data_IF_328244922852
#
_entry.id   IF_328244922852
#
_cell.length_a   1.000
_cell.length_b   1.000
_cell.length_c   1.000
_cell.angle_alpha   90.00
_cell.angle_beta   90.00
_cell.angle_gamma   90.00
#
_symmetry.space_group_name_H-M   'P 1'
#
loop_
_entity.id
_entity.type
_entity.pdbx_description
1 polymer ?
#
# COMPACT_ATOMS: atom_id res chain seq x y z
N UNK A 1 -10.32 -26.89 -32.91
CA UNK A 1 -8.90 -25.89 -32.71
C UNK A 1 -9.24 -24.41 -32.12
N UNK A 2 -9.34 -24.92 -30.90
CA UNK A 2 -9.18 -23.05 -30.20
C UNK A 2 -8.06 -22.63 -30.48
N UNK A 3 -7.55 -21.40 -31.22
CA UNK A 3 -6.60 -20.85 -31.15
C UNK A 3 -6.36 -20.02 -29.63
N UNK A 4 -5.56 -20.52 -28.75
CA UNK A 4 -5.71 -19.65 -27.26
C UNK A 4 -4.77 -18.33 -28.24
N UNK A 5 -5.46 -16.90 -28.11
CA UNK A 5 -4.81 -15.95 -28.75
C UNK A 5 -3.74 -15.83 -27.23
N UNK A 6 -2.23 -16.16 -27.03
CA UNK A 6 -1.35 -15.49 -26.72
C UNK A 6 -1.60 -14.41 -26.10
N UNK A 7 -1.71 -14.26 -24.99
CA UNK A 7 -2.23 -12.87 -24.25
C UNK A 7 -0.54 -11.97 -24.10
N UNK A 8 -1.00 -10.93 -25.11
CA UNK A 8 0.44 -10.31 -25.41
C UNK A 8 1.28 -9.49 -24.07
N UNK A 9 1.69 -10.23 -22.68
CA UNK A 9 2.33 -9.42 -21.59
C UNK A 9 3.12 -8.26 -21.96
N UNK A 10 2.62 -7.03 -21.11
CA UNK A 10 3.77 -6.29 -21.14
C UNK A 10 5.39 -6.56 -20.26
N UNK A 11 6.17 -6.40 -21.57
CA UNK A 11 7.37 -6.76 -20.99
C UNK A 11 8.14 -6.03 -20.21
N UNK A 12 8.04 -4.39 -19.84
CA UNK A 12 8.43 -4.00 -19.08
C UNK A 12 8.11 -4.36 -17.34
N UNK A 13 6.63 -4.79 -17.15
CA UNK A 13 6.18 -4.80 -16.02
C UNK A 13 5.96 -6.24 -15.01
N UNK A 14 6.60 -7.48 -16.82
CA UNK A 14 6.62 -8.63 -16.13
C UNK A 14 8.12 -8.60 -15.73
N UNK A 15 8.79 -8.19 -16.25
CA UNK A 15 10.50 -7.76 -16.23
C UNK A 15 10.87 -7.42 -14.39
N UNK A 16 9.53 -6.17 -14.37
CA UNK A 16 9.87 -5.64 -12.56
C UNK A 16 9.21 -7.32 -11.87
N UNK A 17 7.95 -7.60 -11.95
CA UNK A 17 7.77 -8.59 -11.42
C UNK A 17 8.60 -9.78 -10.85
N UNK A 18 9.37 -10.23 -12.12
CA UNK A 18 10.17 -11.14 -12.09
C UNK A 18 11.91 -10.99 -11.26
N UNK A 19 12.09 -9.59 -11.45
CA UNK A 19 12.63 -8.97 -10.82
C UNK A 19 12.64 -9.03 -8.97
N UNK A 20 11.34 -9.48 -8.88
CA UNK A 20 10.73 -9.92 -7.49
C UNK A 20 10.03 -7.93 -6.73
N UNK A 21 9.62 -7.78 -7.57
CA UNK A 21 8.64 -6.11 -7.44
C UNK A 21 6.93 -6.02 -8.04
N UNK A 22 6.66 -6.88 -7.02
CA UNK A 22 5.14 -6.83 -7.42
C UNK A 22 4.38 -5.61 -8.01
N UNK A 23 3.56 -5.39 -9.46
CA UNK A 23 3.23 -4.25 -9.85
C UNK A 23 2.27 -4.12 -8.57
N UNK A 24 1.48 -3.37 -8.06
CA UNK A 24 0.27 -3.31 -7.47
C UNK A 24 -0.45 -1.75 -7.65
N UNK A 25 -1.45 -1.61 -8.31
CA UNK A 25 -2.60 -0.59 -8.09
C UNK A 25 -3.15 0.47 -7.12
N UNK A 26 -2.77 1.46 -7.19
CA UNK A 26 -3.20 2.80 -6.06
C UNK A 26 -4.91 3.47 -6.76
N UNK A 27 -5.47 2.45 -7.21
CA UNK A 27 -6.61 2.56 -7.59
C UNK A 27 -7.71 2.02 -7.44
N UNK A 28 -8.97 2.10 -6.98
CA UNK A 28 -10.02 1.01 -6.53
C UNK A 28 -11.61 2.08 -6.87
N UNK A 29 -12.26 1.38 -8.50
CA UNK A 29 -13.51 1.95 -8.61
C UNK A 29 -14.31 1.21 -9.43
N UNK A 30 -15.74 1.18 -9.24
CA UNK A 30 -16.88 -0.10 -9.75
C UNK A 30 -16.33 -0.06 -11.12
N UNK A 31 -16.41 1.00 -11.90
CA UNK A 31 -15.95 0.89 -12.89
C UNK A 31 -14.85 0.51 -13.83
N UNK A 32 -13.72 0.02 -13.18
CA UNK A 32 -12.48 -0.31 -13.16
C UNK A 32 -12.38 -2.05 -13.71
N UNK A 33 -13.29 -2.45 -12.52
CA UNK A 33 -14.08 -3.90 -12.07
C UNK A 33 -15.05 -4.41 -13.14
N UNK A 34 -15.89 -3.43 -12.99
CA UNK A 34 -17.31 -4.07 -14.29
C UNK A 34 -17.10 -3.84 -15.78
N UNK A 35 -16.32 -3.33 -16.09
CA UNK A 35 -15.48 -3.07 -17.37
C UNK A 35 -14.64 -3.84 -17.93
N UNK A 36 -14.12 -4.62 -17.09
CA UNK A 36 -12.73 -5.41 -17.32
C UNK A 36 -11.55 -5.25 -17.01
N UNK A 37 -12.07 -3.89 -16.83
CA UNK A 37 -9.94 -3.05 -17.16
C UNK A 37 -8.95 -3.85 -16.06
N UNK A 38 -9.95 -3.88 -14.86
CA UNK A 38 -8.82 -4.59 -13.69
C UNK A 38 -8.19 -6.09 -14.09
N UNK A 39 -8.90 -6.93 -14.76
CA UNK A 39 -8.94 -8.49 -15.17
C UNK A 39 -8.10 -8.13 -16.33
N UNK A 40 -7.70 -7.31 -17.08
CA UNK A 40 -7.20 -7.17 -18.65
C UNK A 40 -5.73 -6.62 -17.72
N UNK A 41 -5.94 -5.70 -16.82
CA UNK A 41 -4.14 -5.43 -16.52
C UNK A 41 -3.73 -6.35 -15.53
N UNK A 42 -4.29 -7.48 -14.87
CA UNK A 42 -3.93 -8.33 -13.81
C UNK A 42 -3.20 -9.36 -15.60
N UNK A 43 -4.31 -9.73 -16.24
CA UNK A 43 -3.56 -10.83 -17.65
C UNK A 43 -2.53 -10.23 -18.58
N UNK A 44 -2.80 -8.79 -18.91
CA UNK A 44 -1.58 -8.06 -19.63
C UNK A 44 -0.50 -7.76 -19.16
N UNK A 45 -0.70 -6.82 -18.16
CA UNK A 45 0.13 -6.02 -17.04
C UNK A 45 0.68 -6.33 -16.01
N UNK A 46 0.65 -8.01 -15.93
CA UNK A 46 1.06 -8.35 -14.47
C UNK A 46 1.27 -8.09 -13.62
N UNK A 47 -0.38 -7.42 -13.20
CA UNK A 47 -0.82 -6.57 -12.29
C UNK A 47 -1.07 -7.72 -10.85
N UNK A 48 -0.80 -7.66 -9.75
CA UNK A 48 -0.55 -8.90 -8.46
C UNK A 48 -1.50 -8.36 -7.52
N UNK A 49 -2.02 -7.23 -7.29
CA UNK A 49 -2.82 -6.25 -6.23
C UNK A 49 -3.23 -4.74 -6.35
N UNK A 50 -3.99 -4.79 -5.97
CA UNK A 50 -4.25 -3.38 -5.78
C UNK A 50 -4.24 -2.57 -3.97
N UNK A 51 -4.03 -1.65 -4.23
CA UNK A 51 -4.86 -0.65 -2.63
C UNK A 51 -5.72 0.50 -2.94
N UNK A 52 -6.09 0.91 -2.21
CA UNK A 52 -7.45 1.92 -1.77
C UNK A 52 -7.01 2.60 -0.79
N UNK A 53 -7.69 4.45 -0.64
CA UNK A 53 -7.65 4.73 0.89
C UNK A 53 -8.56 5.99 0.76
N UNK A 54 -8.78 6.79 1.64
CA UNK A 54 -10.12 7.53 1.39
C UNK A 54 -10.08 8.51 0.45
N UNK A 55 -9.20 9.01 0.14
CA UNK A 55 -8.92 9.93 -1.35
C UNK A 55 -9.48 9.04 -2.68
N UNK A 56 -8.94 7.86 -2.62
CA UNK A 56 -9.13 6.91 -3.96
C UNK A 56 -11.07 7.31 -4.18
N UNK A 57 -11.62 6.33 -2.95
CA UNK A 57 -13.00 6.45 -3.06
C UNK A 57 -13.51 7.91 -2.87
N UNK A 58 -13.10 9.02 -2.38
CA UNK A 58 -13.86 10.27 -2.38
C UNK A 58 -13.73 10.39 -3.95
N UNK A 59 -12.80 10.58 -4.39
CA UNK A 59 -13.01 10.53 -6.62
C UNK A 59 -13.83 9.78 -6.89
N UNK A 60 -13.84 8.56 -6.76
CA UNK A 60 -14.31 7.68 -7.42
C UNK A 60 -16.17 7.56 -6.74
N UNK A 61 -16.55 7.75 -5.50
CA UNK A 61 -17.87 7.87 -5.09
C UNK A 61 -18.48 9.34 -6.01
N UNK A 62 -17.29 10.72 -5.51
CA UNK A 62 -18.32 11.94 -5.49
C UNK A 62 -17.92 12.49 -7.29
N UNK A 63 -16.62 11.89 -7.73
CA UNK A 63 -16.39 12.40 -9.45
C UNK A 63 -17.20 11.18 -10.46
N UNK A 64 -17.74 10.31 -10.05
CA UNK A 64 -18.39 9.86 -11.04
C UNK A 64 -20.02 9.21 -10.77
N UNK A 65 -20.34 8.76 -12.11
CA UNK A 65 -21.45 8.46 -12.27
C UNK A 65 -21.75 6.40 -11.77
N UNK A 66 -20.75 6.25 -11.15
CA UNK A 66 -20.35 4.43 -10.91
C UNK A 66 -21.53 4.28 -9.83
N UNK A 67 -21.56 4.99 -9.23
CA UNK A 67 -22.55 4.87 -7.43
C UNK A 67 -23.83 5.50 -7.53
N UNK A 68 -24.34 5.96 -8.31
CA UNK A 68 -26.13 6.60 -8.39
C UNK A 68 -27.21 5.97 -7.92
N UNK A 69 -26.64 4.42 -8.39
CA UNK A 69 -27.78 3.26 -8.18
C UNK A 69 -27.87 2.98 -6.60
N UNK A 70 -26.47 2.49 -6.19
CA UNK A 70 -26.39 2.11 -4.75
C UNK A 70 -26.58 3.56 -3.98
N UNK A 71 -26.15 4.86 -4.62
CA UNK A 71 -26.88 5.90 -3.66
C UNK A 71 -28.56 5.97 -3.31
N UNK A 72 -29.06 5.87 -4.21
CA UNK A 72 -30.26 5.94 -4.12
C UNK A 72 -30.70 4.67 -4.12
N UNK A 73 -30.52 3.84 -3.71
CA UNK A 73 -31.00 2.54 -2.72
C UNK A 73 -30.56 2.93 -0.96
N UNK A 74 -29.35 3.14 -0.81
CA UNK A 74 -28.79 3.29 0.56
C UNK A 74 -29.77 4.57 0.59
N UNK A 75 -30.56 5.38 0.01
CA UNK A 75 -31.24 6.57 0.69
C UNK A 75 -32.94 6.24 1.05
N UNK A 76 -33.03 4.97 0.00
CA UNK A 76 -34.20 4.28 0.53
C UNK A 76 -34.46 3.42 1.60
N UNK A 77 -33.03 3.12 2.16
CA UNK A 77 -32.81 1.92 3.44
C UNK A 77 -32.76 2.94 4.58
N UNK A 78 -32.13 4.41 4.18
CA UNK A 78 -32.48 4.83 5.78
C UNK A 78 -31.21 5.12 6.27
N UNK A 79 -29.66 4.45 5.44
CA UNK A 79 -27.80 4.36 5.81
C UNK A 79 -27.35 5.49 5.73
N UNK A 80 -26.86 5.82 7.05
CA UNK A 80 -26.28 7.21 7.46
C UNK A 80 -24.99 7.08 6.19
N UNK A 81 -24.12 7.93 6.19
CA UNK A 81 -23.05 8.12 5.38
C UNK A 81 -21.77 7.09 5.53
N UNK A 82 -21.50 6.79 6.87
CA UNK A 82 -20.74 5.97 6.71
C UNK A 82 -20.95 4.17 6.39
N UNK A 83 -22.48 3.83 6.77
CA UNK A 83 -22.70 2.59 6.60
C UNK A 83 -22.90 2.84 4.98
N UNK A 84 -23.44 3.85 4.01
CA UNK A 84 -23.41 3.71 2.46
C UNK A 84 -21.63 3.53 1.97
N UNK A 85 -20.83 4.39 2.67
CA UNK A 85 -19.46 3.82 2.35
C UNK A 85 -18.88 3.01 2.64
N UNK A 86 -19.34 2.40 3.43
CA UNK A 86 -18.54 1.30 4.08
C UNK A 86 -19.45 -0.06 3.02
N UNK A 87 -20.59 -0.03 2.62
CA UNK A 87 -21.47 -0.58 1.74
C UNK A 87 -20.47 -0.75 0.27
N UNK A 88 -20.59 0.32 -0.14
CA UNK A 88 -20.14 0.48 -1.51
C UNK A 88 -18.20 -0.10 -1.40
N UNK A 89 -17.88 0.37 -0.38
CA UNK A 89 -16.47 -0.10 -0.10
C UNK A 89 -15.90 -1.45 -0.10
N UNK A 90 -16.59 -2.09 0.75
CA UNK A 90 -16.89 -3.51 0.85
C UNK A 90 -17.08 -4.18 -0.67
N UNK A 91 -18.57 -4.05 -1.02
CA UNK A 91 -18.54 -4.31 -1.93
C UNK A 91 -17.84 -4.61 -3.49
N UNK A 92 -17.05 -3.43 -3.78
CA UNK A 92 -15.87 -3.28 -4.21
C UNK A 92 -15.09 -3.70 -4.02
N UNK A 93 -13.95 -4.10 -3.49
CA UNK A 93 -13.24 -5.02 -2.45
C UNK A 93 -13.40 -6.07 -2.09
N UNK A 94 -14.47 -6.73 -2.60
CA UNK A 94 -14.74 -8.12 -2.70
C UNK A 94 -14.86 -8.38 -4.02
N UNK A 95 -15.48 -7.32 -5.35
CA UNK A 95 -15.20 -7.66 -6.47
C UNK A 95 -13.87 -7.92 -7.11
N UNK A 96 -13.17 -6.70 -6.43
CA UNK A 96 -11.34 -6.93 -6.65
C UNK A 96 -11.02 -7.71 -5.80
N UNK A 97 -10.98 -8.54 -4.92
CA UNK A 97 -10.99 -9.78 -4.78
C UNK A 97 -11.00 -10.76 -5.47
N UNK A 98 -12.14 -11.41 -6.04
CA UNK A 98 -12.50 -11.99 -6.68
C UNK A 98 -12.14 -12.05 -8.37
N UNK A 99 -12.01 -11.05 -8.62
CA UNK A 99 -10.84 -10.89 -9.70
C UNK A 99 -9.41 -11.14 -9.68
N UNK A 100 -8.76 -10.95 -8.42
CA UNK A 100 -7.43 -11.45 -7.96
C UNK A 100 -7.09 -12.63 -7.17
N UNK A 101 -8.16 -13.50 -7.40
CA UNK A 101 -8.21 -14.54 -6.68
C UNK A 101 -7.88 -15.54 -7.32
N UNK A 102 -7.34 -15.42 -8.50
CA UNK A 102 -6.30 -16.78 -9.54
C UNK A 102 -4.80 -16.78 -9.70
N UNK A 103 -4.27 -14.97 -9.14
CA UNK A 103 -3.18 -14.69 -8.95
C UNK A 103 -2.87 -15.12 -7.09
N UNK A 104 -3.76 -14.58 -5.98
CA UNK A 104 -3.73 -15.04 -4.70
C UNK A 104 -3.23 -17.11 -4.72
N UNK A 105 -4.09 -17.86 -5.59
CA UNK A 105 -4.04 -18.77 -5.40
C UNK A 105 -2.61 -19.13 -6.07
N UNK A 106 -2.56 -19.18 -7.24
CA UNK A 106 -1.24 -19.02 -8.21
C UNK A 106 0.01 -19.05 -7.45
N UNK A 107 0.14 -17.91 -6.32
CA UNK A 107 1.52 -17.30 -5.97
C UNK A 107 1.81 -17.49 -4.50
N UNK A 108 0.95 -18.84 -4.22
CA UNK A 108 0.66 -19.73 -3.21
C UNK A 108 0.49 -18.69 -1.98
N UNK A 109 -0.29 -17.55 -1.92
CA UNK A 109 -1.08 -16.69 -0.82
C UNK A 109 0.38 -15.24 -1.06
N UNK A 110 0.88 -15.35 -1.71
CA UNK A 110 1.86 -14.41 -1.79
C UNK A 110 1.44 -12.91 -2.05
N UNK A 111 0.55 -12.98 -3.12
CA UNK A 111 0.12 -11.56 -4.11
C UNK A 111 -1.36 -11.71 -4.43
N UNK A 112 -1.93 -10.98 -5.08
CA UNK A 112 -3.36 -11.18 -5.32
C UNK A 112 -4.43 -10.26 -4.23
N UNK A 113 -3.90 -9.56 -3.60
CA UNK A 113 -4.46 -8.70 -2.51
C UNK A 113 -4.96 -7.57 -2.65
N UNK A 114 -5.95 -7.13 -2.06
CA UNK A 114 -6.59 -5.86 -2.12
C UNK A 114 -6.89 -4.93 -0.82
N UNK A 115 -6.37 -4.15 -0.50
CA UNK A 115 -6.52 -3.55 0.51
C UNK A 115 -7.41 -2.31 1.24
N UNK A 116 -8.07 -2.51 2.20
CA UNK A 116 -9.64 -2.10 2.45
C UNK A 116 -8.99 -1.20 3.78
N UNK A 117 -8.74 0.43 4.10
CA UNK A 117 -9.01 1.00 5.06
C UNK A 117 -9.54 1.00 6.17
N UNK A 118 -8.85 1.03 7.24
CA UNK A 118 -10.00 1.22 8.33
C UNK A 118 -9.91 2.90 8.68
N UNK A 119 -11.26 3.58 9.23
CA UNK A 119 -11.33 4.88 8.97
C UNK A 119 -9.64 5.94 9.93
N UNK A 120 -9.54 6.60 9.58
CA UNK A 120 -8.13 7.25 9.88
C UNK A 120 -8.51 7.81 11.17
N UNK A 121 -9.55 8.66 11.87
CA UNK A 121 -10.04 8.97 13.08
C UNK A 121 -9.16 7.74 14.36
N UNK A 122 -9.32 6.55 13.84
CA UNK A 122 -9.09 5.51 14.69
C UNK A 122 -7.71 5.10 15.04
N UNK A 123 -6.88 6.12 14.28
CA UNK A 123 -5.10 6.22 13.50
C UNK A 123 -4.52 6.05 15.62
N UNK A 124 -5.29 6.55 16.21
CA UNK A 124 -4.39 7.22 17.67
C UNK A 124 -5.24 6.47 18.31
N UNK A 125 -5.95 5.24 18.02
CA UNK A 125 -6.65 4.18 19.29
C UNK A 125 -6.42 2.68 19.08
N UNK A 126 -5.86 2.33 19.09
CA UNK A 126 -5.66 0.60 19.15
C UNK A 126 -6.61 0.00 18.96
N UNK A 127 -7.16 0.20 20.12
CA UNK A 127 -8.72 -1.04 20.44
C UNK A 127 -9.62 -0.78 19.81
N UNK A 128 -9.90 0.44 19.14
CA UNK A 128 -10.64 0.69 17.87
C UNK A 128 -10.45 0.71 16.80
N UNK A 129 -9.02 0.52 15.94
CA UNK A 129 -8.72 -0.48 14.89
C UNK A 129 -8.74 -1.47 14.66
N UNK A 130 -8.40 -2.09 15.85
CA UNK A 130 -8.33 -3.71 15.98
C UNK A 130 -10.13 -4.17 16.20
N UNK A 131 -11.06 -3.58 16.57
CA UNK A 131 -12.46 -3.86 16.29
C UNK A 131 -13.21 -3.69 15.13
N UNK A 132 -12.62 -2.54 14.54
CA UNK A 132 -12.79 -2.06 12.95
C UNK A 132 -12.42 -3.09 12.03
N UNK A 133 -10.77 -3.62 12.37
CA UNK A 133 -10.25 -4.17 11.14
C UNK A 133 -10.88 -5.83 11.34
N UNK A 134 -11.31 -6.05 12.79
CA UNK A 134 -12.05 -7.65 12.75
C UNK A 134 -13.58 -7.57 11.98
N UNK A 135 -14.05 -5.91 12.01
CA UNK A 135 -15.47 -6.15 11.21
C UNK A 135 -15.26 -6.16 10.02
N UNK A 136 -14.27 -5.19 9.47
CA UNK A 136 -13.96 -5.42 7.92
C UNK A 136 -13.23 -6.76 7.36
N UNK A 137 -12.47 -7.08 8.34
CA UNK A 137 -12.11 -8.45 7.51
C UNK A 137 -13.59 -9.56 7.58
N UNK A 138 -14.09 -9.62 8.45
CA UNK A 138 -15.67 -10.65 8.79
C UNK A 138 -16.43 -10.47 7.32
N UNK A 139 -16.67 -9.14 6.98
CA UNK A 139 -17.90 -8.03 6.04
C UNK A 139 -17.56 -8.60 5.12
N UNK A 140 -15.74 -8.07 4.73
CA UNK A 140 -15.39 -8.51 3.41
C UNK A 140 -15.25 -10.05 3.11
N UNK A 141 -14.78 -10.75 4.19
CA UNK A 141 -15.03 -12.50 3.93
C UNK A 141 -14.05 -13.19 2.71
N UNK A 142 -13.35 -12.26 2.76
CA UNK A 142 -12.19 -13.24 1.48
C UNK A 142 -10.97 -13.19 1.69
N UNK A 143 -10.33 -14.51 1.47
CA UNK A 143 -8.88 -14.95 2.11
C UNK A 143 -7.73 -13.62 1.56
N UNK A 144 -7.82 -12.98 0.52
CA UNK A 144 -7.28 -12.07 0.09
C UNK A 144 -7.24 -10.41 0.15
N UNK A 145 -8.04 -10.21 1.10
CA UNK A 145 -8.15 -9.04 1.85
C UNK A 145 -6.76 -8.82 2.94
N UNK A 146 -6.89 -7.53 2.33
CA UNK A 146 -5.72 -6.91 3.84
C UNK A 146 -6.31 -5.76 4.57
N UNK A 147 -6.24 -5.89 5.60
CA UNK A 147 -7.05 -4.65 6.59
C UNK A 147 -5.91 -3.71 6.77
N UNK A 148 -5.78 -2.92 5.64
CA UNK A 148 -5.17 -1.05 5.94
C UNK A 148 -5.09 -0.77 7.35
N UNK A 149 -4.33 -0.65 8.08
CA UNK A 149 -4.21 -0.38 9.76
C UNK A 149 -3.17 0.88 9.46
N UNK A 150 -2.88 2.41 10.28
CA UNK A 150 -2.35 3.11 10.70
C UNK A 150 -1.39 2.94 11.27
N UNK A 151 0.55 2.94 10.72
CA UNK A 151 1.38 2.43 11.41
C UNK A 151 1.99 4.00 12.75
N UNK A 152 0.47 4.02 13.11
CA UNK A 152 1.47 5.04 14.58
C UNK A 152 1.66 4.14 15.15
N UNK A 153 2.56 5.03 16.27
CA UNK A 153 2.29 4.22 17.68
C UNK A 153 1.11 3.17 18.45
N UNK A 154 0.69 3.66 18.61
CA UNK A 154 -0.49 3.16 19.17
C UNK A 154 -1.37 2.21 17.86
N UNK A 155 -1.48 2.64 17.25
CA UNK A 155 -1.42 0.73 16.29
C UNK A 155 -0.87 0.28 15.71
N UNK A 156 0.09 -0.21 16.59
CA UNK A 156 1.48 -1.36 16.47
C UNK A 156 0.77 -2.34 17.82
N UNK A 157 -0.03 -2.20 18.66
CA UNK A 157 -0.88 -3.20 19.08
C UNK A 157 -2.04 -3.87 18.40
N UNK A 158 -2.66 -2.77 17.83
CA UNK A 158 -3.69 -3.57 16.53
C UNK A 158 -2.87 -4.31 15.56
N UNK A 159 -1.99 -4.17 15.11
CA UNK A 159 -1.20 -4.46 14.25
C UNK A 159 -0.81 -6.01 14.90
N UNK A 160 -0.26 -6.11 15.85
CA UNK A 160 -0.05 -7.50 16.14
C UNK A 160 -0.93 -8.16 16.58
N UNK A 161 -2.27 -8.01 17.42
CA UNK A 161 -3.38 -8.75 17.39
C UNK A 161 -3.71 -8.96 16.24
N UNK A 162 -4.24 -8.26 15.03
CA UNK A 162 -4.69 -8.90 14.05
C UNK A 162 -4.45 -10.04 13.42
N UNK A 163 -2.73 -9.42 13.27
CA UNK A 163 -1.82 -10.61 12.60
C UNK A 163 -2.07 -11.82 13.95
N UNK A 164 -1.80 -12.07 14.53
CA UNK A 164 -2.11 -12.98 15.96
C UNK A 164 -3.72 -13.49 15.70
N UNK A 165 -5.00 -12.88 15.20
CA UNK A 165 -5.75 -13.21 15.16
C UNK A 165 -6.12 -14.28 13.53
N UNK A 166 -4.87 -13.99 12.69
CA UNK A 166 -5.02 -14.52 10.98
C UNK A 166 -5.27 -13.47 9.99
N UNK A 167 -5.74 -12.07 10.77
CA UNK A 167 -6.27 -10.99 10.01
C UNK A 167 -4.57 -10.64 8.65
N UNK A 168 -4.97 -10.48 7.30
CA UNK A 168 -3.89 -9.85 6.71
C UNK A 168 -3.99 -8.63 6.66
N UNK A 169 -2.56 -7.99 7.67
CA UNK A 169 -2.37 -6.10 7.25
C UNK A 169 -1.56 -5.53 6.15
N UNK A 170 -2.25 -4.61 5.66
CA UNK A 170 -1.36 -3.69 5.17
C UNK A 170 -1.19 -2.32 6.22
N UNK A 171 0.41 -2.46 6.53
CA UNK A 171 0.19 -1.14 7.64
C UNK A 171 0.89 -0.24 6.65
N UNK A 172 -0.31 1.20 7.05
CA UNK A 172 0.06 2.31 5.99
C UNK A 172 0.84 3.76 7.01
N UNK A 173 1.23 4.68 6.20
CA UNK A 173 1.58 5.95 6.63
C UNK A 173 3.10 5.86 7.46
N UNK A 174 3.83 4.67 6.74
CA UNK A 174 5.52 4.57 6.48
C UNK A 174 5.83 5.49 6.20
N UNK A 175 6.74 6.28 7.20
CA UNK A 175 7.77 7.42 6.68
C UNK A 175 9.28 7.47 6.76
N UNK A 176 9.73 6.67 8.02
CA UNK A 176 10.51 6.59 9.01
C UNK A 176 11.01 5.15 8.50
N UNK A 177 12.77 4.95 8.53
CA UNK A 177 13.06 3.53 9.00
C UNK A 177 12.81 2.92 10.44
N UNK A 178 12.92 3.54 11.79
CA UNK A 178 12.38 3.43 12.33
C UNK A 178 10.66 3.43 12.82
N UNK A 179 10.00 3.72 12.48
CA UNK A 179 8.42 3.50 11.88
C UNK A 179 8.58 1.73 11.86
N UNK A 180 9.39 1.56 10.31
CA UNK A 180 9.36 0.86 9.45
C UNK A 180 10.04 -0.44 10.35
N UNK A 181 11.12 -0.34 11.10
CA UNK A 181 11.43 -1.62 12.03
C UNK A 181 9.99 -1.92 13.34
N UNK A 182 9.75 -1.27 13.82
CA UNK A 182 8.32 -1.21 14.85
C UNK A 182 7.48 -2.23 14.50
N UNK A 183 6.64 -1.51 13.19
CA UNK A 183 5.92 -2.51 13.12
C UNK A 183 6.31 -4.09 12.14
N UNK A 184 7.68 -4.08 11.57
CA UNK A 184 7.98 -5.55 11.52
C UNK A 184 8.40 -6.25 12.73
N UNK A 185 8.51 -5.68 13.86
CA UNK A 185 8.59 -6.89 14.78
C UNK A 185 7.06 -7.01 15.58
N UNK A 186 6.18 -5.44 14.91
CA UNK A 186 4.71 -5.87 15.63
C UNK A 186 4.03 -7.26 15.11
N UNK A 187 4.49 -7.30 14.00
CA UNK A 187 3.98 -8.55 12.86
C UNK A 187 4.92 -9.77 13.32
N UNK A 188 6.03 -9.81 13.60
CA UNK A 188 6.57 -10.83 14.38
C UNK A 188 6.37 -11.37 15.30
N UNK A 189 6.01 -10.40 16.25
CA UNK A 189 5.09 -10.77 17.83
C UNK A 189 3.70 -11.59 17.43
N UNK A 190 3.36 -11.00 16.70
CA UNK A 190 1.70 -12.00 16.42
C UNK A 190 1.98 -13.01 15.50
N UNK A 191 2.86 -13.23 14.66
CA UNK A 191 3.52 -14.88 14.37
C UNK A 191 4.18 -15.56 15.13
N UNK A 192 4.78 -14.99 16.70
CA UNK A 192 5.09 -16.05 17.33
C UNK A 192 4.03 -16.52 18.66
N UNK A 193 3.17 -15.39 19.07
CA UNK A 193 1.83 -15.87 19.76
C UNK A 193 1.46 -16.81 18.55
N UNK A 194 0.96 -16.81 17.21
CA UNK A 194 0.37 -18.03 16.65
C UNK A 194 0.99 -19.47 16.56
N UNK A 195 2.65 -19.36 16.52
CA UNK A 195 3.12 -20.18 16.75
C UNK A 195 3.28 -21.50 18.28
N UNK A 196 3.14 -20.05 18.72
CA UNK A 196 3.71 -20.24 20.03
C UNK A 196 1.86 -21.79 20.89
N UNK A 197 0.92 -21.01 20.01
CA UNK A 197 -0.30 -21.91 20.09
C UNK A 197 -0.66 -22.97 19.44
N UNK A 198 0.42 -23.16 18.16
CA UNK A 198 0.23 -24.30 16.99
C UNK A 198 -0.53 -23.54 15.98
N UNK A 199 -1.00 -22.62 15.88
CA UNK A 199 -1.83 -22.10 14.98
C UNK A 199 -0.84 -21.52 13.33
N UNK A 200 -1.52 -21.86 12.37
CA UNK A 200 -0.99 -21.65 11.05
C UNK A 200 -0.65 -20.24 10.66
N UNK A 201 0.37 -20.25 10.36
CA UNK A 201 1.50 -19.07 10.08
C UNK A 201 1.13 -18.57 8.50
N UNK A 202 -0.08 -18.89 7.98
CA UNK A 202 -0.06 -18.19 6.67
C UNK A 202 -1.14 -16.88 6.97
N UNK A 203 -0.48 -15.78 7.41
CA UNK A 203 -0.95 -14.73 7.68
C UNK A 203 -0.24 -13.52 6.57
N UNK A 204 -0.60 -13.23 5.60
CA UNK A 204 0.19 -11.93 4.35
C UNK A 204 0.16 -10.34 5.52
N UNK A 205 1.45 -10.03 5.41
CA UNK A 205 1.15 -8.90 5.90
C UNK A 205 2.21 -7.53 4.40
N UNK A 206 2.19 -6.46 4.15
CA UNK A 206 2.78 -5.17 3.93
C UNK A 206 3.23 -4.29 4.36
N UNK A 207 4.27 -3.38 4.36
CA UNK A 207 4.34 -2.23 5.00
C UNK A 207 4.45 -1.03 3.99
N UNK A 208 3.26 -0.43 4.48
CA UNK A 208 2.97 0.52 2.82
C UNK A 208 3.96 1.90 3.50
N UNK A 209 5.18 1.76 2.64
CA UNK A 209 6.67 2.40 2.53
C UNK A 209 6.24 3.63 2.03
N UNK A 210 6.26 5.51 2.58
CA UNK A 210 5.59 6.33 1.62
C UNK A 210 6.73 7.21 0.98
N UNK A 211 7.15 6.87 -0.43
CA UNK A 211 8.46 7.66 -1.35
C UNK A 211 7.99 9.14 -1.68
N UNK A 212 7.48 9.56 -2.11
CA UNK A 212 7.39 11.06 -2.75
C UNK A 212 7.09 12.30 -2.44
N UNK A 213 6.23 11.73 -1.12
CA UNK A 213 5.80 13.24 0.26
C UNK A 213 7.18 13.40 1.38
N UNK A 214 8.46 11.84 0.89
CA UNK A 214 9.97 12.44 1.21
C UNK A 214 10.33 13.40 0.87
N UNK A 215 10.78 13.26 -0.28
CA UNK A 215 11.28 14.17 -1.87
C UNK A 215 10.03 15.41 -1.86
N UNK A 216 9.03 15.45 -1.60
CA UNK A 216 8.61 16.90 -1.59
C UNK A 216 8.21 18.06 -0.78
N UNK A 217 8.97 17.46 0.20
CA UNK A 217 9.20 18.60 1.44
C UNK A 217 10.62 17.83 1.88
N UNK A 218 11.74 17.28 1.61
CA UNK A 218 13.16 17.42 1.14
C UNK A 218 13.40 18.47 0.26
N UNK A 219 12.75 18.66 -0.67
CA UNK A 219 13.31 19.28 -2.38
C UNK A 219 13.13 20.82 -2.12
N UNK A 220 11.91 21.29 -1.24
CA UNK A 220 11.47 22.20 -0.70
C UNK A 220 12.27 23.17 0.28
N UNK A 221 13.03 22.31 1.18
CA UNK A 221 14.46 22.90 1.90
C UNK A 221 15.68 22.71 1.14
N UNK A 222 16.00 22.08 0.38
CA UNK A 222 17.02 21.85 -0.22
C UNK A 222 16.78 23.09 -1.59
N UNK A 223 16.24 23.77 -2.26
CA UNK A 223 15.81 24.58 -3.21
C UNK A 223 16.42 25.64 -2.37
N UNK A 224 15.70 25.97 -1.08
CA UNK A 224 15.85 27.24 -0.37
C UNK A 224 17.30 27.34 0.26
N UNK A 225 18.02 26.14 0.84
CA UNK A 225 19.18 26.31 0.81
C UNK A 225 20.43 26.42 -0.21
N UNK A 226 20.21 26.34 -1.25
CA UNK A 226 20.48 26.51 -2.61
C UNK A 226 21.50 24.90 -2.93
N UNK A 227 20.63 23.76 -2.46
CA UNK A 227 20.94 22.44 -2.84
C UNK A 227 20.58 22.09 -3.82
N UNK A 228 20.29 22.26 -4.79
CA UNK A 228 19.28 21.97 -5.54
C UNK A 228 19.76 20.30 -6.09
N UNK A 229 21.24 20.61 -6.51
CA UNK A 229 21.83 19.43 -6.75
C UNK A 229 21.65 17.78 -6.29
N UNK A 230 20.85 18.37 -4.90
CA UNK A 230 20.74 17.00 -4.00
C UNK A 230 19.07 16.54 -4.07
N UNK A 231 18.24 17.28 -4.95
CA UNK A 231 16.66 17.29 -5.08
C UNK A 231 16.66 15.15 -5.08
N UNK A 232 15.42 15.09 -5.29
CA UNK A 232 15.37 13.26 -5.57
C UNK A 232 15.81 12.52 -4.80
N UNK A 233 16.64 12.80 -4.17
CA UNK A 233 17.56 11.37 -3.28
C UNK A 233 17.16 11.64 -2.18
N UNK A 234 16.47 12.51 -1.43
CA UNK A 234 16.09 12.02 -0.31
C UNK A 234 15.29 10.54 0.10
N UNK A 235 14.19 10.51 -0.92
CA UNK A 235 13.24 9.74 -0.64
C UNK A 235 13.45 7.81 -0.82
N UNK A 236 14.79 8.48 -2.34
CA UNK A 236 15.04 6.77 -2.51
C UNK A 236 16.14 6.39 -1.59
N UNK A 237 16.92 7.36 -1.04
CA UNK A 237 18.04 7.01 0.11
C UNK A 237 17.01 6.23 1.56
N UNK A 238 15.90 7.32 1.76
CA UNK A 238 15.44 6.69 2.98
C UNK A 238 14.70 5.04 2.86
N UNK A 239 14.15 4.88 1.28
CA UNK A 239 13.46 3.92 0.67
C UNK A 239 14.46 2.54 0.96
N UNK A 240 15.88 2.70 0.67
CA UNK A 240 16.80 2.07 0.52
C UNK A 240 17.14 1.31 1.82
N UNK A 241 17.39 2.29 2.75
CA UNK A 241 17.63 2.27 4.03
C UNK A 241 16.84 1.22 4.48
N UNK A 242 15.12 1.73 4.50
CA UNK A 242 14.43 0.57 4.58
C UNK A 242 14.42 -0.71 4.05
N UNK A 243 15.04 -1.18 2.89
CA UNK A 243 15.03 -2.22 2.36
C UNK A 243 16.24 -2.92 3.15
N UNK A 244 17.32 -1.93 3.32
CA UNK A 244 18.11 -2.79 3.64
C UNK A 244 17.71 -3.11 5.37
N UNK A 245 17.32 -2.67 6.05
CA UNK A 245 16.81 -2.78 7.58
C UNK A 245 15.23 -4.17 7.30
N UNK A 246 14.57 -4.33 6.22
CA UNK A 246 14.39 -5.58 5.45
C UNK A 246 15.09 -6.63 5.84
N UNK A 247 15.94 -6.90 4.86
CA UNK A 247 17.02 -7.63 5.00
C UNK A 247 17.38 -8.23 5.90
N UNK A 248 17.74 -7.19 7.30
CA UNK A 248 18.28 -7.43 8.39
C UNK A 248 17.00 -8.08 9.37
N UNK A 249 16.17 -7.90 9.46
CA UNK A 249 14.69 -8.34 10.14
C UNK A 249 14.36 -9.40 9.93
N UNK A 250 13.90 -10.16 8.59
CA UNK A 250 13.71 -11.18 7.43
C UNK A 250 15.26 -12.19 7.51
N UNK A 251 15.89 -12.15 8.35
CA UNK A 251 17.31 -13.39 8.47
C UNK A 251 17.36 -13.21 9.61
N UNK A 252 18.28 -14.49 9.93
CA UNK A 252 18.62 -15.22 11.37
C UNK A 252 17.93 -15.91 12.37
N UNK A 253 18.29 -16.38 13.83
CA UNK A 253 17.36 -17.38 14.15
C UNK A 253 16.27 -17.12 14.46
N UNK A 254 15.63 -15.89 15.22
CA UNK A 254 14.16 -15.56 15.13
C UNK A 254 13.56 -15.79 13.76
N UNK A 255 13.62 -15.32 12.61
CA UNK A 255 13.04 -15.27 11.60
C UNK A 255 13.06 -17.03 10.78
N UNK A 256 14.23 -17.45 11.08
CA UNK A 256 14.23 -18.91 10.44
C UNK A 256 13.46 -19.72 11.22
N UNK A 257 13.13 -19.37 12.45
CA UNK A 257 11.98 -20.23 13.16
C UNK A 257 10.55 -20.39 12.56
N UNK A 258 10.22 -18.94 12.47
CA UNK A 258 9.10 -18.30 11.91
C UNK A 258 8.87 -19.68 10.05
N UNK A 259 9.96 -18.90 9.65
CA UNK A 259 9.97 -19.31 8.26
C UNK A 259 9.80 -20.86 8.42
N UNK A 260 10.41 -21.24 8.93
CA UNK A 260 10.68 -22.90 8.83
C UNK A 260 9.27 -23.42 9.28
N UNK A 261 8.45 -22.73 10.07
CA UNK A 261 6.97 -23.32 10.27
C UNK A 261 5.68 -22.53 9.21
N UNK A 262 6.30 -22.00 8.51
CA UNK A 262 5.32 -21.79 7.29
C UNK A 262 5.36 -20.42 7.17
N UNK A 263 6.07 -19.01 7.66
CA UNK A 263 5.81 -17.48 7.67
C UNK A 263 5.86 -17.49 6.53
N UNK A 264 4.85 -16.19 6.00
CA UNK A 264 6.04 -15.32 5.15
C UNK A 264 6.25 -13.89 5.48
N UNK A 265 7.31 -13.20 4.62
CA UNK A 265 8.17 -12.09 5.17
C UNK A 265 6.87 -10.65 5.12
N UNK A 266 7.01 -9.73 5.81
CA UNK A 266 6.29 -8.64 5.59
C UNK A 266 7.08 -7.75 4.57
N UNK A 267 6.40 -8.01 3.28
CA UNK A 267 7.23 -6.74 2.48
C UNK A 267 7.09 -6.14 2.64
N UNK A 268 8.37 -5.14 2.19
CA UNK A 268 8.17 -3.50 1.92
C UNK A 268 7.46 -3.28 0.87
N UNK A 269 6.46 -2.30 0.74
CA UNK A 269 5.09 -2.23 -0.23
C UNK A 269 5.67 0.15 -0.54
N UNK A 270 6.57 -0.38 -1.41
CA UNK A 270 6.57 1.61 -1.95
C UNK A 270 5.40 1.87 -2.17
N UNK A 271 4.72 2.80 -1.79
CA UNK A 271 3.66 3.60 -1.35
C UNK A 271 3.98 4.89 -2.12
N UNK A 272 2.91 6.02 -2.63
CA UNK A 272 3.10 7.56 -3.04
C UNK A 272 4.52 7.26 -4.21
N UNK A 273 4.28 6.50 -5.23
CA UNK A 273 5.60 6.34 -6.12
C UNK A 273 5.34 7.48 -7.14
N UNK A 274 3.69 8.18 -7.28
CA UNK A 274 3.86 9.12 -8.64
C UNK A 274 4.79 10.28 -8.76
N UNK A 275 5.43 10.35 -8.96
CA UNK A 275 6.52 11.62 -9.36
C UNK A 275 5.01 13.05 -9.45
N UNK A 276 5.73 13.72 -8.50
CA UNK A 276 5.42 15.26 -8.78
C UNK A 276 6.33 16.55 -9.08
N UNK A 277 7.27 15.97 -9.41
CA UNK A 277 7.94 17.07 -10.19
C UNK A 277 8.29 16.95 -11.41
N UNK A 278 7.90 17.78 -11.87
CA UNK A 278 8.43 17.50 -13.78
C UNK A 278 9.94 17.29 -13.95
N UNK A 279 10.90 17.93 -13.59
CA UNK A 279 12.08 17.27 -13.21
C UNK A 279 12.69 16.27 -13.40
N UNK A 280 11.68 15.08 -13.05
CA UNK A 280 12.18 13.98 -12.53
C UNK A 280 11.48 13.20 -13.80
N UNK A 281 12.15 11.89 -13.87
CA UNK A 281 11.58 10.98 -14.95
C UNK A 281 9.97 10.17 -13.97
N UNK A 282 9.20 10.27 -14.93
CA UNK A 282 7.76 9.82 -14.27
C UNK A 282 7.48 8.23 -13.50
N UNK A 283 8.81 7.73 -14.38
CA UNK A 283 8.93 5.59 -13.41
C UNK A 283 10.30 6.08 -12.65
N UNK A 284 10.83 7.08 -12.00
CA UNK A 284 11.49 7.30 -11.27
C UNK A 284 12.05 6.75 -10.11
N UNK A 285 10.76 6.68 -9.22
CA UNK A 285 10.70 5.50 -7.77
C UNK A 285 10.48 3.78 -8.60
N UNK A 286 9.87 4.01 -9.35
CA UNK A 286 9.92 2.59 -9.76
C UNK A 286 11.04 1.60 -10.04
N UNK A 287 11.46 2.34 -11.16
CA UNK A 287 13.02 2.38 -11.96
C UNK A 287 13.78 2.54 -10.24
N UNK A 288 14.25 3.16 -9.72
CA UNK A 288 14.92 3.14 -8.25
C UNK A 288 14.79 2.53 -7.63
N UNK A 289 13.67 1.50 -6.92
CA UNK A 289 13.54 0.41 -5.87
C UNK A 289 12.78 -0.61 -6.47
N UNK A 290 13.48 -1.19 -7.21
CA UNK A 290 13.19 -2.60 -7.66
C UNK A 290 13.97 -3.69 -6.82
N UNK A 291 13.41 -4.59 -5.85
CA UNK A 291 14.40 -5.41 -5.49
C UNK A 291 13.43 -6.80 -5.09
N UNK A 292 14.03 -7.95 -4.63
CA UNK A 292 13.11 -9.33 -4.11
C UNK A 292 12.23 -8.43 -3.06
N UNK A 293 11.28 -9.44 -2.76
CA UNK A 293 10.59 -9.08 -1.50
C UNK A 293 9.84 -8.10 -1.30
N UNK A 294 9.54 -7.02 -2.59
CA UNK A 294 8.74 -6.09 -2.91
C UNK A 294 7.49 -5.99 -3.36
N UNK A 295 6.98 -4.54 -3.05
CA UNK A 295 5.53 -4.53 -3.60
C UNK A 295 6.05 -2.46 -3.91
N UNK A 296 4.70 -2.96 -5.47
CA UNK A 296 4.99 -0.55 -5.73
C UNK A 296 3.28 -0.80 -6.25
N UNK A 297 3.20 0.11 -5.35
CA UNK A 297 1.84 0.39 -6.17
C UNK A 297 2.11 1.77 -6.44
N UNK A 298 1.15 1.65 -7.42
CA UNK A 298 1.27 2.72 -8.55
C UNK A 298 0.07 3.46 -9.00
N UNK A 299 0.01 5.00 -8.88
CA UNK A 299 -1.47 5.49 -9.39
C UNK A 299 -1.05 5.03 -11.21
N UNK A 300 -2.67 4.50 -11.67
CA UNK A 300 -2.86 4.68 -12.93
C UNK A 300 -1.75 4.93 -14.17
N UNK A 301 -1.39 6.06 -13.67
CA UNK A 301 -0.61 6.79 -15.16
C UNK A 301 1.35 6.47 -14.90
N UNK A 302 1.23 5.88 -13.46
CA UNK A 302 2.80 5.46 -13.27
C UNK A 302 2.55 4.08 -13.67
N UNK A 303 1.82 3.41 -13.31
CA UNK A 303 1.52 1.97 -13.78
C UNK A 303 1.88 1.91 -15.60
N UNK A 304 1.31 3.08 -16.69
CA UNK A 304 1.27 3.40 -18.00
C UNK A 304 2.43 3.18 -18.19
N UNK A 305 3.10 4.46 -17.54
CA UNK A 305 4.53 4.82 -18.07
C UNK A 305 5.64 3.99 -17.36
N UNK A 306 5.40 3.28 -16.71
CA UNK A 306 6.35 1.95 -16.87
C UNK A 306 5.96 1.03 -17.43
N UNK A 307 4.84 0.52 -17.78
CA UNK A 307 4.54 -0.05 -19.24
C UNK A 307 5.12 0.01 -20.15
N UNK A 308 5.22 1.49 -20.71
CA UNK A 308 5.75 1.96 -21.82
C UNK A 308 7.25 1.89 -21.93
N UNK A 309 8.15 2.71 -20.87
CA UNK A 309 9.31 3.13 -20.84
C UNK A 309 9.78 2.72 -19.41
N UNK A 310 9.43 2.02 -18.51
CA UNK A 310 9.73 1.48 -17.51
C UNK A 310 11.36 1.39 -17.33
N UNK A 311 12.53 1.22 -16.55
CA UNK A 311 13.64 0.62 -16.90
C UNK A 311 13.81 -0.22 -15.66
N UNK A 312 13.97 -1.71 -15.78
CA UNK A 312 14.07 -2.74 -14.87
C UNK A 312 16.15 -2.74 -14.88
N UNK A 313 16.77 -2.40 -14.35
CA UNK A 313 18.26 -2.31 -14.35
C UNK A 313 19.03 -3.30 -13.30
N UNK A 314 18.32 -4.18 -12.59
CA UNK A 314 18.48 -4.91 -11.59
C UNK A 314 17.95 -4.55 -10.18
N UNK A 315 18.92 -5.36 -8.78
CA UNK A 315 17.82 -4.38 -7.83
C UNK A 315 18.45 -3.40 -6.99
N UNK A 316 18.02 -2.31 -8.03
CA UNK A 316 18.01 -0.72 -7.14
C UNK A 316 18.25 -0.20 -5.91
N UNK A 317 17.05 -1.10 -5.04
CA UNK A 317 16.40 -0.69 -3.82
C UNK A 317 17.69 -1.38 -3.20
N UNK A 318 18.65 -2.05 -3.56
CA UNK A 318 20.17 -2.85 -2.93
C UNK A 318 20.99 -1.70 -2.77
N UNK A 319 21.18 -0.69 -3.61
CA UNK A 319 22.40 0.44 -3.98
C UNK A 319 22.21 0.93 -2.17
N UNK A 320 23.82 1.28 -1.38
CA UNK A 320 23.99 1.91 -0.73
C UNK A 320 23.83 3.49 -0.54
N UNK A 321 23.04 4.02 -0.05
CA UNK A 321 22.33 5.29 0.01
C UNK A 321 22.88 5.89 0.90
N UNK A 322 24.36 5.49 1.92
CA UNK A 322 25.13 6.34 2.65
C UNK A 322 25.38 7.36 2.42
N UNK A 323 25.99 7.80 0.99
CA UNK A 323 26.58 8.98 0.15
C UNK A 323 25.46 10.13 0.36
N UNK A 324 24.32 9.55 -0.50
CA UNK A 324 23.14 10.70 -0.08
C UNK A 324 22.84 10.75 0.99
N UNK A 325 22.54 9.93 1.98
CA UNK A 325 22.10 10.37 3.59
C UNK A 325 23.38 11.36 4.01
N UNK A 326 24.60 11.18 3.52
CA UNK A 326 25.91 12.19 4.55
C UNK A 326 25.63 13.25 3.99
N UNK A 327 25.40 13.63 2.35
CA UNK A 327 24.84 14.66 1.76
C UNK A 327 24.05 15.56 2.26
N UNK A 328 22.84 14.74 2.20
CA UNK A 328 21.59 15.33 2.91
C UNK A 328 21.79 15.68 3.95
N UNK A 329 22.56 15.49 4.80
CA UNK A 329 23.16 15.66 6.68
C UNK A 329 23.48 16.67 6.29
N UNK A 330 24.47 16.89 5.58
CA UNK A 330 25.43 17.65 5.53
C UNK A 330 24.94 19.22 4.75
N UNK A 331 23.97 19.03 4.06
CA UNK A 331 23.24 20.04 3.52
C UNK A 331 21.85 20.54 4.61
N UNK A 332 22.23 19.96 5.80
CA UNK A 332 21.19 20.38 7.04
C UNK A 332 19.72 19.68 6.69
N UNK A 333 19.26 18.80 5.97
CA UNK A 333 18.42 17.79 5.88
C UNK A 333 18.21 17.02 7.36
N UNK A 334 17.37 17.06 7.75
CA UNK A 334 16.95 16.22 8.79
C UNK A 334 15.95 15.35 8.66
N UNK A 335 15.81 14.01 7.92
CA UNK A 335 14.82 12.80 7.61
C UNK A 335 13.78 12.42 8.59
N UNK A 336 14.39 12.37 9.92
CA UNK A 336 13.83 12.14 10.94
C UNK A 336 12.31 13.39 11.58
N UNK A 337 13.06 14.96 11.84
CA UNK A 337 12.10 15.80 11.36
C UNK A 337 11.29 15.86 10.84
N UNK A 338 11.69 15.66 9.19
CA UNK A 338 10.75 15.71 8.14
C UNK A 338 9.90 14.56 8.34
N UNK A 339 10.26 13.14 8.52
CA UNK A 339 9.24 11.93 8.58
C UNK A 339 8.23 12.13 9.82
N UNK A 340 8.30 12.75 10.68
CA UNK A 340 7.32 12.75 11.75
C UNK A 340 6.66 14.08 11.20
N UNK A 341 7.15 14.95 10.54
CA UNK A 341 5.70 16.00 10.18
C UNK A 341 5.10 15.47 9.49
N UNK A 342 5.50 14.70 8.35
CA UNK A 342 4.93 13.51 7.58
C UNK A 342 3.83 12.73 7.74
N UNK A 343 4.35 12.17 9.07
CA UNK A 343 3.35 11.25 9.95
C UNK A 343 2.09 11.77 9.98
N UNK A 344 2.34 13.10 11.07
CA UNK A 344 1.11 13.76 11.03
C UNK A 344 0.40 14.59 10.38
N UNK A 345 1.01 15.45 9.06
CA UNK A 345 0.23 15.57 7.95
C UNK A 345 -0.67 14.30 7.02
N UNK A 346 0.10 13.33 7.46
CA UNK A 346 -0.42 11.98 6.40
C UNK A 346 -2.05 11.46 7.32
N UNK A 347 -1.83 11.36 8.41
CA UNK A 347 -3.03 11.16 9.03
C UNK A 347 -4.00 12.17 8.94
N UNK A 348 -3.56 13.49 8.85
CA UNK A 348 -4.64 14.91 8.90
C UNK A 348 -5.29 14.53 7.67
N UNK A 349 -4.27 14.11 6.74
CA UNK A 349 -4.80 14.43 5.21
C UNK A 349 -5.90 12.75 4.61
N UNK A 350 -6.24 12.25 5.36
CA UNK A 350 -6.74 10.95 5.35
C UNK A 350 -8.16 11.33 6.29
N UNK A 351 -7.85 11.66 6.84
CA UNK A 351 -9.06 12.13 7.92
C UNK A 351 -9.75 13.45 7.15
N UNK A 352 -8.95 14.52 6.55
CA UNK A 352 -10.13 15.46 5.80
C UNK A 352 -10.62 14.80 4.59
N UNK A 353 -9.86 13.74 3.92
CA UNK A 353 -10.35 13.27 2.55
C UNK A 353 -11.38 12.42 3.32
N UNK A 354 -11.55 11.32 4.45
CA UNK A 354 -12.91 10.62 5.09
C UNK A 354 -13.83 11.74 5.47
N UNK A 355 -13.38 12.88 5.87
CA UNK A 355 -14.89 13.65 6.17
C UNK A 355 -15.21 14.21 4.58
N UNK A 356 -14.81 14.52 3.80
CA UNK A 356 -15.42 15.22 2.94
C UNK A 356 -16.24 14.26 1.87
N UNK A 357 -15.58 12.87 1.86
CA UNK A 357 -16.21 12.02 0.67
C UNK A 357 -17.50 11.34 2.00
N UNK A 358 -17.83 11.68 3.27
CA UNK A 358 -18.79 11.86 3.78
C UNK A 358 -19.59 12.32 3.85
N UNK A 359 -19.28 13.69 3.56
CA UNK A 359 -19.86 15.20 3.44
C UNK A 359 -20.85 14.82 2.32
N UNK A 360 -19.92 14.39 1.27
CA UNK A 360 -20.61 14.76 -0.36
C UNK A 360 -21.32 13.50 -0.35
N UNK A 361 -21.18 11.97 0.40
CA UNK A 361 -22.19 10.81 0.36
C UNK A 361 -23.69 11.75 0.74
N UNK A 362 -23.78 12.57 2.02
CA UNK A 362 -24.97 13.26 2.97
C UNK A 362 -25.34 14.14 1.90
N UNK A 363 -25.01 15.02 1.25
CA UNK A 363 -25.24 15.78 0.17
C UNK A 363 -26.43 15.39 -1.01
N UNK A 364 -25.30 13.99 -1.64
CA UNK A 364 -26.07 13.38 -2.77
C UNK A 364 -27.48 12.72 -2.44
N UNK A 365 -27.40 12.05 -1.08
CA UNK A 365 -28.32 11.66 -0.48
C UNK A 365 -29.53 12.27 -0.07
N UNK A 366 -29.65 13.50 0.49
CA UNK A 366 -30.21 14.69 0.51
C UNK A 366 -30.83 15.21 -0.77
N UNK A 367 -30.05 15.32 -1.86
CA UNK A 367 -30.59 16.16 -2.73
C UNK A 367 -31.51 14.70 -4.00
#
# INVERSE_FOLDING_TARGET
MSTTEATNVNANLKQLAEAGTSPWLDLLRRSLIEKGELARLVAEDSLKGVTSNPSIFEKAILESEDYEDELAEAKGEGLDAQQIYEKIAIADVQAACDVLRGTWDSSHHQDGFVSLEISADMAHDGHKSIVAARDFWKRVNRPNVMIKIPGTPEGLDAVEQAIYEGINVNITLLFSVEAYEKVADAYLKGLERRLAESQPLDVASVASFFVSRVDTAADKLLEKSGHEELCGKAAIANARLAYRKFQEIFSGPRWDALHHAGAHVQRPLWASTGVKNDRYSDTMYVDELVAAHTVNTMPLATLEAVADHGRVSGPTAQHDPQADLDALAEAGIDLGVITDELLIDGVKQFEDAMNRLLDGIRERVEA
#
